data_IF_582492183755
#
_entry.id   IF_582492183755
#
_cell.length_a   1.000
_cell.length_b   1.000
_cell.length_c   1.000
_cell.angle_alpha   90.00
_cell.angle_beta   90.00
_cell.angle_gamma   90.00
#
_symmetry.space_group_name_H-M   'P 1'
#
loop_
_entity.id
_entity.type
_entity.pdbx_description
1 polymer ?
#
# COMPACT_ATOMS: atom_id res chain seq x y z
N UNK A 1 -11.72 23.73 -4.80
CA UNK A 1 -12.69 22.18 -3.87
C UNK A 1 -13.62 22.93 -2.95
N UNK A 2 -14.65 22.09 -3.31
CA UNK A 2 -15.86 22.77 -1.85
C UNK A 2 -15.60 21.96 -0.63
N UNK A 3 -14.94 22.35 0.42
CA UNK A 3 -15.57 21.76 1.49
C UNK A 3 -16.47 22.29 2.33
N UNK A 4 -17.48 21.58 2.79
CA UNK A 4 -18.48 22.17 3.73
C UNK A 4 -17.96 21.97 5.33
N UNK A 5 -17.71 23.50 5.42
CA UNK A 5 -17.50 23.39 7.34
C UNK A 5 -18.55 22.94 7.73
N UNK A 6 -18.80 22.07 8.94
CA UNK A 6 -19.71 22.33 10.18
C UNK A 6 -19.72 22.75 10.94
N UNK A 7 -20.65 23.19 11.70
CA UNK A 7 -20.13 23.67 12.92
C UNK A 7 -19.60 22.98 14.14
N UNK A 8 -18.97 21.87 13.62
CA UNK A 8 -18.23 21.04 14.93
C UNK A 8 -16.90 20.88 14.64
N UNK A 9 -16.47 22.32 13.77
CA UNK A 9 -14.87 22.15 13.18
C UNK A 9 -14.87 23.42 14.66
N UNK A 10 -13.85 22.73 15.62
CA UNK A 10 -13.43 23.56 16.69
C UNK A 10 -12.02 23.49 16.49
N UNK A 11 -10.82 24.36 16.91
CA UNK A 11 -9.35 24.12 17.02
C UNK A 11 -9.14 22.82 17.52
N UNK A 12 -9.76 22.84 18.91
CA UNK A 12 -9.38 21.28 19.42
C UNK A 12 -9.48 20.11 18.77
N UNK A 13 -10.56 19.78 17.85
CA UNK A 13 -10.51 19.32 16.53
C UNK A 13 -9.84 18.85 15.67
N UNK A 14 -9.29 19.85 15.31
CA UNK A 14 -8.09 19.76 14.67
C UNK A 14 -6.63 19.55 15.44
N UNK A 15 -6.28 19.74 16.33
CA UNK A 15 -4.99 18.78 17.30
C UNK A 15 -5.12 18.12 17.98
N UNK A 16 -6.56 17.70 18.04
CA UNK A 16 -7.06 15.90 18.45
C UNK A 16 -6.45 15.15 16.91
N UNK A 17 -6.47 15.58 15.63
CA UNK A 17 -6.68 14.98 14.76
C UNK A 17 -4.90 14.88 14.17
N UNK A 18 -4.24 15.91 14.38
CA UNK A 18 -2.58 16.24 13.88
C UNK A 18 -1.85 15.56 15.11
N UNK A 19 -2.42 15.02 16.54
CA UNK A 19 -1.65 14.17 17.65
C UNK A 19 -2.28 12.91 16.98
N UNK A 20 -3.17 12.78 16.81
CA UNK A 20 -3.67 11.45 16.38
C UNK A 20 -2.65 11.06 14.79
N UNK A 21 -2.36 11.48 13.67
CA UNK A 21 -1.59 11.76 12.93
C UNK A 21 -0.11 11.28 13.03
N UNK A 22 0.23 12.16 13.90
CA UNK A 22 1.33 12.22 14.60
C UNK A 22 1.81 10.70 15.53
N UNK A 23 1.39 10.48 15.59
CA UNK A 23 1.00 9.01 16.26
C UNK A 23 1.45 8.09 15.83
N UNK A 24 0.24 8.02 14.43
CA UNK A 24 0.21 7.02 13.15
C UNK A 24 1.31 6.51 12.93
N UNK A 25 1.92 7.87 12.31
CA UNK A 25 3.33 8.12 11.67
C UNK A 25 4.19 7.68 12.38
N UNK A 26 4.01 7.87 13.94
CA UNK A 26 5.51 7.25 14.60
C UNK A 26 5.26 5.85 14.53
N UNK A 27 4.43 5.54 14.95
CA UNK A 27 3.90 4.01 14.60
C UNK A 27 4.53 3.33 13.22
N UNK A 28 4.11 3.21 12.50
CA UNK A 28 4.36 3.17 10.94
C UNK A 28 6.09 3.07 10.62
N UNK A 29 7.03 4.53 11.74
CA UNK A 29 8.08 4.51 11.40
C UNK A 29 8.59 3.24 11.96
N UNK A 30 7.94 3.05 13.35
CA UNK A 30 8.16 2.29 14.15
C UNK A 30 8.20 0.50 13.80
N UNK A 31 6.95 0.04 12.88
CA UNK A 31 6.74 -1.10 12.24
C UNK A 31 8.19 -1.57 11.73
N UNK A 32 8.05 -0.22 10.43
CA UNK A 32 9.03 -0.26 9.06
C UNK A 32 10.43 -0.46 9.52
N UNK A 33 11.01 0.25 10.92
CA UNK A 33 12.29 0.27 11.32
C UNK A 33 12.40 -1.58 11.79
N UNK A 34 11.57 -1.81 12.60
CA UNK A 34 11.37 -3.18 13.10
C UNK A 34 11.52 -4.22 12.18
N UNK A 35 10.89 -4.14 11.45
CA UNK A 35 10.85 -5.18 10.13
C UNK A 35 12.12 -5.83 9.36
N UNK A 36 12.55 -4.13 8.96
CA UNK A 36 13.83 -4.01 7.99
C UNK A 36 15.07 -4.85 9.09
N UNK A 37 14.80 -4.34 10.02
CA UNK A 37 16.07 -5.43 11.57
C UNK A 37 15.75 -6.23 11.47
N UNK A 38 14.73 -6.99 11.59
CA UNK A 38 14.39 -8.46 11.22
C UNK A 38 14.44 -9.24 10.09
N UNK A 39 14.56 -8.66 8.88
CA UNK A 39 15.20 -8.84 7.77
C UNK A 39 16.28 -8.78 7.74
N UNK A 40 17.01 -7.55 8.10
CA UNK A 40 18.45 -7.89 7.82
C UNK A 40 19.15 -8.55 8.63
N UNK A 41 18.62 -8.94 10.26
CA UNK A 41 19.54 -9.90 11.01
C UNK A 41 18.85 -10.95 11.19
N UNK A 42 17.84 -11.59 9.96
CA UNK A 42 17.15 -13.04 9.23
C UNK A 42 16.80 -13.33 10.71
N UNK A 43 16.71 -13.11 11.79
CA UNK A 43 16.05 -13.80 12.96
C UNK A 43 15.15 -14.64 12.80
N UNK A 44 15.43 -15.89 13.26
CA UNK A 44 15.02 -17.15 12.58
C UNK A 44 15.56 -18.09 11.13
N UNK A 45 16.34 -17.58 10.36
CA UNK A 45 16.37 -17.81 8.91
C UNK A 45 15.78 -17.76 7.64
N UNK A 46 16.20 -18.45 6.77
CA UNK A 46 15.27 -17.99 5.35
C UNK A 46 13.86 -17.94 5.50
N UNK A 47 12.97 -19.27 5.60
CA UNK A 47 12.25 -19.37 5.66
C UNK A 47 11.23 -18.75 6.86
N UNK A 48 11.17 -19.05 7.88
CA UNK A 48 10.99 -17.66 9.18
C UNK A 48 10.69 -16.39 8.92
N UNK A 49 11.73 -15.83 8.16
CA UNK A 49 11.80 -14.17 7.52
C UNK A 49 10.97 -13.97 6.52
N UNK A 50 10.85 -15.04 5.85
CA UNK A 50 9.43 -15.14 4.30
C UNK A 50 8.04 -14.92 4.99
N UNK A 51 7.97 -15.84 5.95
CA UNK A 51 6.72 -16.07 6.46
C UNK A 51 6.46 -14.85 7.35
N UNK A 52 7.34 -14.37 7.89
CA UNK A 52 7.52 -12.72 8.66
C UNK A 52 6.90 -11.94 7.67
N UNK A 53 7.78 -11.72 6.90
CA UNK A 53 7.76 -10.73 5.88
C UNK A 53 6.35 -10.43 5.04
N UNK A 54 6.03 -11.76 5.08
CA UNK A 54 4.22 -11.84 4.22
C UNK A 54 3.11 -11.67 5.07
N UNK A 55 3.39 -12.35 6.40
CA UNK A 55 2.42 -11.70 7.77
C UNK A 55 2.47 -9.84 8.14
N UNK A 56 3.76 -9.65 7.81
CA UNK A 56 3.87 -7.91 8.12
C UNK A 56 3.05 -7.19 7.32
N UNK A 57 3.30 -7.73 5.95
CA UNK A 57 2.63 -7.31 4.66
C UNK A 57 1.06 -7.26 4.85
N UNK A 58 0.36 -8.36 5.04
CA UNK A 58 -0.61 -8.36 5.35
C UNK A 58 -1.32 -7.49 6.28
N UNK A 59 -0.56 -7.55 7.60
CA UNK A 59 -0.99 -6.56 8.60
C UNK A 59 -0.92 -5.03 8.36
N UNK A 60 0.46 -4.74 7.44
CA UNK A 60 0.28 -3.36 7.61
C UNK A 60 -0.72 -3.18 6.59
N UNK A 61 -1.13 -3.69 5.48
CA UNK A 61 -1.98 -3.50 4.30
C UNK A 61 -3.72 -3.29 4.97
N UNK A 62 -3.80 -4.31 6.18
CA UNK A 62 -5.26 -4.50 7.16
C UNK A 62 -4.97 -2.63 7.63
N UNK A 63 -3.90 -2.30 8.20
CA UNK A 63 -3.65 -1.25 9.03
C UNK A 63 -4.03 -0.10 8.13
N UNK A 64 -3.71 -0.19 7.12
CA UNK A 64 -3.94 1.33 5.71
C UNK A 64 -5.20 0.97 5.27
N UNK A 65 -5.79 -0.15 5.23
CA UNK A 65 -7.33 -0.18 4.84
C UNK A 65 -8.35 0.18 5.46
N UNK A 66 -7.76 -0.11 6.67
CA UNK A 66 -8.57 0.40 8.05
C UNK A 66 -8.26 2.43 7.87
N UNK A 67 -7.49 2.47 8.14
CA UNK A 67 -7.27 3.85 8.15
C UNK A 67 -8.09 4.62 6.80
N UNK A 68 -7.87 4.31 5.61
CA UNK A 68 -8.54 4.72 4.44
C UNK A 68 -10.09 4.69 4.81
N UNK A 69 -10.50 3.41 5.27
CA UNK A 69 -11.97 3.48 5.51
C UNK A 69 -12.98 4.40 6.52
N UNK A 70 -11.59 4.50 7.75
CA UNK A 70 -11.35 5.66 8.54
C UNK A 70 -12.00 7.18 8.00
N UNK A 71 -10.76 7.52 6.99
CA UNK A 71 -11.16 8.28 6.50
C UNK A 71 -12.42 8.98 5.44
N UNK A 72 -12.68 7.86 4.84
CA UNK A 72 -13.46 8.05 4.25
C UNK A 72 -15.00 8.05 5.13
N UNK A 73 -14.99 7.56 6.11
CA UNK A 73 -16.20 7.71 6.93
C UNK A 73 -15.87 9.30 7.90
N UNK A 74 -14.54 9.66 7.73
CA UNK A 74 -14.72 10.80 8.51
C UNK A 74 -14.70 12.15 7.14
N UNK A 75 -14.95 11.49 6.13
CA UNK A 75 -14.98 12.90 4.89
C UNK A 75 -16.77 12.70 4.89
N UNK A 76 -17.46 11.69 5.26
CA UNK A 76 -18.96 11.81 5.37
C UNK A 76 -19.55 12.28 5.99
N UNK A 77 -19.18 11.48 7.69
CA UNK A 77 -19.96 12.03 8.45
C UNK A 77 -19.00 12.77 9.66
N UNK A 78 -17.60 13.37 9.32
CA UNK A 78 -16.63 14.31 10.03
C UNK A 78 -17.24 15.69 10.12
N UNK A 79 -16.50 16.24 10.81
CA UNK A 79 -16.39 18.27 11.26
C UNK A 79 -16.28 18.45 9.51
N UNK A 80 -15.73 17.93 8.86
CA UNK A 80 -14.86 18.88 7.27
C UNK A 80 -15.62 17.87 6.44
N UNK A 81 -16.72 17.95 5.94
CA UNK A 81 -17.44 17.34 4.36
C UNK A 81 -16.82 17.36 3.34
N UNK A 82 -15.94 16.36 2.45
CA UNK A 82 -15.49 16.29 1.54
C UNK A 82 -16.34 16.07 0.41
N UNK A 83 -16.49 16.30 -0.61
CA UNK A 83 -17.18 16.38 -1.90
C UNK A 83 -17.24 14.82 -2.32
N UNK A 84 -18.42 14.27 -2.59
CA UNK A 84 -18.48 12.81 -3.09
C UNK A 84 -17.55 11.75 -3.62
N UNK A 85 -16.79 12.61 -4.85
CA UNK A 85 -15.83 11.77 -5.58
C UNK A 85 -14.72 11.58 -4.56
N UNK A 86 -13.87 12.86 -3.67
CA UNK A 86 -13.55 12.00 -2.43
C UNK A 86 -13.59 11.44 -1.74
N UNK A 87 -15.09 11.23 -1.26
CA UNK A 87 -15.52 10.22 -0.37
C UNK A 87 -15.39 8.48 -1.01
N UNK A 88 -15.84 8.58 -2.59
CA UNK A 88 -15.62 7.80 -3.34
C UNK A 88 -14.58 6.79 -3.47
N UNK A 89 -13.19 7.62 -3.65
CA UNK A 89 -11.80 7.61 -3.77
C UNK A 89 -11.33 7.21 -2.52
N UNK A 90 -11.73 7.68 -1.53
CA UNK A 90 -10.88 6.81 -0.11
C UNK A 90 -11.83 5.36 0.13
N UNK A 91 -12.96 5.28 0.56
CA UNK A 91 -13.52 4.09 -0.48
C UNK A 91 -13.06 2.55 -0.72
N UNK A 92 -13.19 3.44 -2.31
CA UNK A 92 -12.16 2.56 -3.46
C UNK A 92 -11.01 2.10 -2.70
N UNK A 93 -9.84 2.74 -2.44
CA UNK A 93 -8.71 2.73 -1.68
C UNK A 93 -8.79 1.76 -0.56
N UNK A 94 -9.65 2.21 0.47
CA UNK A 94 -9.88 0.50 1.18
C UNK A 94 -10.32 -0.41 0.97
N UNK A 95 -10.93 -0.63 -0.01
CA UNK A 95 -11.63 -1.72 -0.49
C UNK A 95 -10.27 -2.57 -1.84
N UNK A 96 -9.53 -1.61 -2.24
CA UNK A 96 -8.30 -2.35 -2.96
C UNK A 96 -7.39 -2.61 -1.67
N UNK A 97 -7.16 -1.74 -0.88
CA UNK A 97 -6.36 -2.73 0.27
C UNK A 97 -6.64 -3.88 0.83
N UNK A 98 -8.23 -3.94 0.88
CA UNK A 98 -8.49 -5.40 1.68
C UNK A 98 -8.36 -6.54 0.57
N UNK A 99 -8.71 -6.10 -0.64
CA UNK A 99 -8.24 -7.36 -1.76
C UNK A 99 -6.82 -7.32 -1.65
N UNK A 100 -5.62 -6.18 -1.04
CA UNK A 100 -4.07 -6.94 -1.25
C UNK A 100 -4.17 -7.77 0.35
N UNK A 101 -4.58 -7.24 1.14
CA UNK A 101 -5.07 -8.23 2.29
C UNK A 101 -4.78 -9.81 2.10
N UNK A 102 -6.10 -9.64 0.71
CA UNK A 102 -6.53 -11.26 0.61
C UNK A 102 -5.84 -12.11 -0.02
N UNK A 103 -5.00 -10.75 -0.91
CA UNK A 103 -3.99 -11.70 -1.92
C UNK A 103 -2.95 -12.15 -1.02
N UNK A 104 -2.21 -11.39 -0.29
CA UNK A 104 -1.38 -11.51 0.94
C UNK A 104 -1.68 -12.31 1.73
N UNK A 105 -2.86 -13.04 2.02
CA UNK A 105 -3.28 -13.92 3.02
C UNK A 105 -3.28 -15.39 2.49
N UNK A 106 -3.46 -15.25 1.02
CA UNK A 106 -3.52 -16.70 -0.09
C UNK A 106 -2.81 -17.10 -0.06
N UNK A 107 -0.97 -15.97 -0.37
CA UNK A 107 0.20 -16.36 -0.71
C UNK A 107 0.75 -16.69 0.23
N UNK A 108 0.67 -16.46 1.51
CA UNK A 108 0.88 -16.58 3.01
C UNK A 108 0.90 -18.36 3.53
N UNK A 109 -0.86 -18.39 2.87
CA UNK A 109 -1.22 -19.57 3.12
C UNK A 109 -0.46 -20.51 2.48
N UNK A 110 -0.22 -20.87 1.17
CA UNK A 110 0.36 -21.20 0.28
C UNK A 110 2.16 -21.57 0.77
N UNK A 111 2.27 -20.33 1.34
CA UNK A 111 3.88 -20.64 1.46
C UNK A 111 4.07 -21.63 2.67
N UNK A 112 3.06 -21.46 3.73
CA UNK A 112 2.46 -21.84 4.92
C UNK A 112 2.87 -23.55 4.76
N UNK A 113 1.42 -23.96 3.79
CA UNK A 113 1.37 -25.36 3.74
C UNK A 113 2.41 -25.83 2.18
N UNK A 114 3.57 -25.45 2.05
CA UNK A 114 4.48 -25.48 1.24
C UNK A 114 4.55 -25.92 -0.20
N UNK A 115 3.36 -25.34 -0.58
CA UNK A 115 2.79 -25.60 -1.87
C UNK A 115 3.64 -24.53 -2.54
N UNK A 116 4.32 -25.34 -4.42
CA UNK A 116 4.63 -24.68 -4.86
C UNK A 116 3.74 -23.17 -6.10
N UNK A 117 4.14 -21.84 -5.81
CA UNK A 117 3.46 -20.96 -6.11
C UNK A 117 2.96 -21.06 -7.70
N UNK A 118 1.84 -21.69 -7.99
CA UNK A 118 1.55 -22.00 -9.38
C UNK A 118 1.14 -20.51 -10.27
N UNK A 119 1.61 -19.54 -10.57
CA UNK A 119 1.68 -18.28 -11.60
C UNK A 119 0.74 -18.48 -12.39
N UNK A 120 -0.33 -18.55 -12.70
CA UNK A 120 -1.39 -17.19 -12.06
C UNK A 120 -2.20 -18.09 -11.52
N UNK A 121 -2.27 -17.22 -10.03
CA UNK A 121 -2.85 -18.30 -8.77
C UNK A 121 -4.09 -17.40 -8.42
N UNK A 122 -5.06 -17.45 -7.73
CA UNK A 122 -6.48 -16.74 -7.06
C UNK A 122 -5.96 -15.46 -6.33
N UNK A 123 -4.24 -15.29 -5.95
CA UNK A 123 -3.55 -14.12 -5.14
C UNK A 123 -3.78 -12.95 -5.93
N UNK A 124 -2.98 -13.37 -7.33
CA UNK A 124 -2.79 -12.36 -8.46
C UNK A 124 -4.36 -11.72 -8.95
N UNK A 125 -5.02 -12.37 -8.98
CA UNK A 125 -6.14 -11.54 -9.41
C UNK A 125 -6.79 -11.01 -8.44
N UNK A 126 -6.68 -10.92 -7.60
CA UNK A 126 -6.74 -9.99 -5.85
C UNK A 126 -5.68 -9.02 -6.08
N UNK A 127 -4.99 -9.18 -6.21
CA UNK A 127 -3.38 -8.00 -6.35
C UNK A 127 -3.91 -7.33 -7.75
N UNK A 128 -4.37 -8.09 -9.18
CA UNK A 128 -4.94 -7.23 -10.23
C UNK A 128 -6.21 -6.48 -9.65
N UNK A 129 -6.84 -6.82 -9.36
CA UNK A 129 -8.26 -6.04 -8.76
C UNK A 129 -7.76 -4.80 -7.88
N UNK A 130 -7.00 -4.89 -7.02
CA UNK A 130 -6.02 -3.98 -6.43
C UNK A 130 -5.81 -3.06 -6.71
N UNK A 131 -4.78 -3.25 -8.15
CA UNK A 131 -4.49 -2.15 -8.81
C UNK A 131 -5.28 -1.23 -9.67
N UNK A 132 -6.50 -1.86 -10.41
CA UNK A 132 -7.28 -1.37 -11.18
C UNK A 132 -8.19 -0.32 -10.24
N UNK A 133 -8.02 -0.69 -9.04
CA UNK A 133 -9.23 0.40 -8.11
C UNK A 133 -8.20 1.32 -7.22
N UNK A 134 -7.27 1.19 -7.15
CA UNK A 134 -6.35 2.37 -6.75
C UNK A 134 -6.01 3.09 -7.89
N UNK A 135 -5.94 3.01 -9.51
CA UNK A 135 -5.69 3.81 -10.57
C UNK A 135 -6.99 4.07 -10.45
N UNK A 136 -8.65 3.44 -10.25
CA UNK A 136 -9.78 4.73 -10.52
C UNK A 136 -10.05 5.57 -9.61
N UNK A 137 -9.90 5.05 -8.12
CA UNK A 137 -9.45 5.91 -6.98
C UNK A 137 -8.59 7.35 -7.29
N UNK A 138 -7.12 7.13 -7.92
CA UNK A 138 -6.52 8.38 -8.11
C UNK A 138 -7.46 9.46 -9.53
N UNK A 139 -8.15 8.31 -10.54
CA UNK A 139 -9.20 9.37 -11.54
C UNK A 139 -10.11 10.07 -10.81
N UNK A 140 -10.62 9.42 -9.70
CA UNK A 140 -12.05 10.16 -9.00
C UNK A 140 -11.10 11.32 -7.95
N UNK A 141 -10.06 11.18 -7.41
CA UNK A 141 -9.84 12.13 -6.94
C UNK A 141 -8.93 13.66 -8.04
N UNK A 142 -8.24 13.39 -9.04
CA UNK A 142 -7.95 14.03 -10.00
C UNK A 142 -9.02 15.00 -10.44
N UNK A 143 -10.71 13.98 -10.74
CA UNK A 143 -11.21 14.75 -11.04
C UNK A 143 -12.03 15.62 -11.02
N UNK A 144 -11.68 16.03 -9.50
CA UNK A 144 -12.30 17.62 -9.23
C UNK A 144 -11.14 18.84 -9.61
N UNK A 145 -9.98 18.56 -9.80
CA UNK A 145 -9.11 19.87 -10.71
C UNK A 145 -9.66 20.44 -11.62
N UNK A 146 -9.65 21.18 -11.62
CA UNK A 146 -10.24 22.33 -13.26
C UNK A 146 -9.33 22.44 -13.91
N UNK A 147 -7.76 22.64 -12.94
CA UNK A 147 -6.68 23.18 -14.42
C UNK A 147 -5.83 21.62 -14.62
N UNK A 148 -5.73 21.21 -16.03
CA UNK A 148 -5.21 20.31 -16.56
C UNK A 148 -3.58 20.17 -16.07
N UNK A 149 -2.95 21.30 -16.13
CA UNK A 149 -1.56 21.79 -15.79
C UNK A 149 -1.31 20.89 -14.57
N UNK A 150 -2.39 21.22 -13.03
CA UNK A 150 -2.28 21.01 -11.83
C UNK A 150 -1.88 19.78 -11.57
N UNK A 151 -3.36 18.74 -12.49
CA UNK A 151 -3.44 16.83 -12.67
C UNK A 151 -1.93 17.01 -13.28
N UNK A 152 -1.53 17.28 -13.91
CA UNK A 152 -0.07 16.80 -15.08
C UNK A 152 1.20 17.00 -13.98
N UNK A 153 1.21 18.26 -13.04
CA UNK A 153 2.38 18.20 -11.93
C UNK A 153 2.05 16.93 -11.20
N UNK A 154 0.28 16.94 -10.33
CA UNK A 154 0.52 15.53 -9.61
C UNK A 154 0.86 14.43 -9.93
N UNK A 155 0.09 14.30 -11.47
CA UNK A 155 0.48 12.94 -11.74
C UNK A 155 2.14 12.74 -12.12
N UNK A 156 3.13 13.46 -12.34
CA UNK A 156 3.92 13.78 -12.63
C UNK A 156 5.11 13.37 -11.38
N UNK A 157 4.86 13.80 -10.08
CA UNK A 157 5.00 13.76 -8.90
C UNK A 157 4.94 12.32 -8.13
N UNK A 158 3.43 12.00 -8.57
CA UNK A 158 3.30 10.19 -7.92
C UNK A 158 4.33 9.58 -9.71
N UNK A 159 4.46 10.05 -10.01
CA UNK A 159 5.08 9.25 -11.37
C UNK A 159 6.94 8.64 -10.71
N UNK A 160 7.27 10.16 -10.49
CA UNK A 160 8.54 10.51 -10.19
C UNK A 160 8.59 9.76 -9.00
N UNK A 161 7.73 9.55 -8.14
CA UNK A 161 8.05 8.63 -5.98
C UNK A 161 8.01 7.70 -6.66
N UNK A 162 7.03 6.93 -7.62
CA UNK A 162 7.02 5.48 -7.87
C UNK A 162 8.62 4.99 -8.38
N UNK A 163 8.83 5.78 -9.48
CA UNK A 163 10.31 5.92 -10.43
C UNK A 163 11.52 5.57 -9.14
N UNK A 164 11.43 6.53 -8.39
CA UNK A 164 12.08 6.75 -7.47
C UNK A 164 12.18 5.14 -6.27
N UNK A 165 11.09 4.76 -6.10
CA UNK A 165 10.79 3.91 -5.34
C UNK A 165 11.20 2.40 -5.85
N UNK A 166 11.11 1.79 -6.86
CA UNK A 166 11.07 1.32 -8.24
C UNK A 166 12.72 1.52 -8.41
N UNK A 167 13.44 2.34 -8.45
CA UNK A 167 14.99 2.18 -8.47
C UNK A 167 15.43 1.98 -6.93
N UNK A 168 15.15 1.73 -5.58
CA UNK A 168 15.33 1.69 -4.79
C UNK A 168 15.44 0.23 -4.60
N UNK A 169 14.15 -0.52 -4.54
CA UNK A 169 13.33 -1.51 -4.47
C UNK A 169 14.64 -2.06 -5.84
N UNK A 170 14.63 -1.74 -6.64
CA UNK A 170 15.47 -2.92 -7.62
C UNK A 170 16.85 -2.68 -7.13
N UNK A 171 17.40 -1.99 -7.27
CA UNK A 171 18.59 -1.85 -6.71
C UNK A 171 19.71 -2.66 -5.26
N UNK A 172 18.40 -2.56 -4.76
CA UNK A 172 18.50 -3.46 -2.68
C UNK A 172 18.60 -4.70 -3.20
N UNK A 173 16.85 -4.82 -3.69
CA UNK A 173 16.25 -6.58 -4.16
C UNK A 173 16.39 -6.97 -5.33
N UNK A 174 16.18 -6.48 -6.09
CA UNK A 174 15.67 -7.31 -7.67
C UNK A 174 17.04 -7.72 -7.86
N UNK A 175 17.99 -6.57 -8.56
CA UNK A 175 19.41 -6.55 -8.69
C UNK A 175 20.24 -7.43 -7.99
N UNK A 176 20.53 -7.41 -6.72
CA UNK A 176 21.15 -8.50 -5.88
C UNK A 176 20.86 -9.81 -6.47
N UNK A 177 19.15 -10.28 -5.82
CA UNK A 177 18.57 -11.23 -6.31
C UNK A 177 18.96 -11.96 -7.73
N UNK A 178 18.60 -11.19 -8.53
CA UNK A 178 18.67 -11.11 -10.14
C UNK A 178 20.54 -12.03 -10.21
N UNK A 179 21.74 -11.03 -9.63
CA UNK A 179 22.78 -11.87 -9.65
C UNK A 179 22.96 -13.10 -9.28
N UNK A 180 22.46 -13.07 -8.29
CA UNK A 180 22.50 -14.20 -7.17
C UNK A 180 21.62 -15.74 -7.92
N UNK A 181 20.66 -15.37 -8.75
CA UNK A 181 20.16 -16.63 -9.51
C UNK A 181 20.86 -16.83 -10.44
N UNK A 182 21.45 -16.15 -11.71
CA UNK A 182 22.23 -16.31 -11.92
C UNK A 182 23.91 -17.01 -12.02
N UNK A 183 24.46 -16.29 -11.03
CA UNK A 183 25.61 -17.16 -10.31
C UNK A 183 25.00 -18.67 -9.89
N UNK A 184 23.71 -18.97 -9.35
CA UNK A 184 23.40 -20.02 -9.27
C UNK A 184 22.75 -21.57 -10.46
N UNK A 185 22.85 -20.35 -11.69
CA UNK A 185 22.71 -21.26 -12.99
C UNK A 185 21.46 -21.46 -13.37
N UNK A 186 20.59 -20.67 -12.70
CA UNK A 186 19.48 -20.39 -12.58
C UNK A 186 19.18 -18.81 -13.99
N UNK A 187 18.80 -19.51 -14.98
CA UNK A 187 18.60 -17.99 -16.00
C UNK A 187 16.72 -17.98 -15.66
N UNK A 188 16.57 -16.75 -15.94
CA UNK A 188 15.00 -16.36 -16.28
C UNK A 188 14.80 -16.53 -17.43
N UNK A 189 15.36 -16.58 -18.03
CA UNK A 189 14.99 -17.33 -19.75
C UNK A 189 14.60 -18.94 -19.26
N UNK A 190 15.19 -19.74 -18.35
CA UNK A 190 15.13 -21.20 -17.96
C UNK A 190 13.88 -21.46 -17.29
N UNK A 191 13.41 -20.32 -16.45
CA UNK A 191 11.74 -20.39 -15.50
C UNK A 191 11.00 -20.05 -16.76
N UNK A 192 10.39 -21.15 -17.65
CA UNK A 192 9.65 -21.00 -18.75
C UNK A 192 8.28 -21.20 -17.56
N UNK A 193 7.43 -20.02 -17.48
CA UNK A 193 6.09 -19.84 -17.68
C UNK A 193 4.98 -20.52 -18.34
#
# INVERSE_FOLDING_TARGET
MRTVVTKRLTPSSLQQLSRESSLETVAAALIVLLSLLWMALRLGGSQVTALFADAMYSLCALGAAAQAALTAWRSRYGPLRLTLHYQIAWSLVSFALLLDVLGGLLYLYRDWVGQANTVPSVADVAFLLNYLLVASSQLFILSGFKLKRAILLILLDSLITTLCLLGIIWFFLVGPSYTMLRHSGIDLATLTI
#
